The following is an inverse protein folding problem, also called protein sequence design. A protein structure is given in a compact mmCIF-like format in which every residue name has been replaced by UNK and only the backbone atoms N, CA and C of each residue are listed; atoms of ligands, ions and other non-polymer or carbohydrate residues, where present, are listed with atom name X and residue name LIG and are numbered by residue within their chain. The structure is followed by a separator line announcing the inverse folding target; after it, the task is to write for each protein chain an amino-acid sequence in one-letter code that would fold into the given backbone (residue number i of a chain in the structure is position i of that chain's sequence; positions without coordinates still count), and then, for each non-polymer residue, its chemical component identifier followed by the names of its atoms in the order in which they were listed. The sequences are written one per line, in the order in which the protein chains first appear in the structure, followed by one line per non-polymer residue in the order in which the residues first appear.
data_IF_586343678019
#
_entry.id   IF_586343678019
#
_cell.length_a   1.000
_cell.length_b   1.000
_cell.length_c   1.000
_cell.angle_alpha   90.00
_cell.angle_beta   90.00
_cell.angle_gamma   90.00
#
_symmetry.space_group_name_H-M   'P 1'
#
loop_
_entity.id
_entity.type
_entity.pdbx_description
1 polymer ?
#
# COMPACT_ATOMS: atom_id res chain seq x y z
N UNK A 1 -41.51 -22.80 -46.77
CA UNK A 1 -41.15 -22.99 -48.05
C UNK A 1 -40.56 -21.92 -48.70
N UNK A 2 -39.36 -21.66 -48.46
CA UNK A 2 -38.40 -20.96 -49.37
C UNK A 2 -39.11 -20.25 -50.74
N UNK A 3 -38.66 -19.20 -51.12
CA UNK A 3 -37.99 -19.19 -52.45
C UNK A 3 -37.49 -17.63 -52.55
N UNK A 4 -36.12 -17.38 -53.08
CA UNK A 4 -35.07 -16.27 -53.39
C UNK A 4 -35.97 -15.87 -54.19
N UNK A 5 -35.33 -14.62 -54.31
CA UNK A 5 -35.23 -13.62 -56.04
C UNK A 5 -34.13 -14.17 -56.98
N UNK A 6 -34.10 -14.52 -58.09
CA UNK A 6 -33.29 -15.09 -58.96
C UNK A 6 -32.45 -13.51 -60.02
N UNK A 7 -30.76 -13.96 -60.03
CA UNK A 7 -29.58 -13.36 -60.56
C UNK A 7 -30.21 -13.24 -62.11
N UNK A 8 -29.62 -11.85 -62.66
CA UNK A 8 -29.25 -11.63 -63.94
C UNK A 8 -28.42 -10.67 -64.39
N UNK A 9 -26.48 -10.56 -64.38
CA UNK A 9 -25.91 -9.59 -64.70
C UNK A 9 -25.88 -9.84 -65.99
N UNK A 10 -24.37 -9.07 -66.77
CA UNK A 10 -24.27 -7.82 -67.07
C UNK A 10 -24.48 -6.90 -68.55
N UNK A 11 -23.48 -5.56 -68.64
CA UNK A 11 -23.13 -5.10 -69.60
C UNK A 11 -21.76 -4.41 -69.64
N UNK A 12 -21.17 -4.70 -70.62
CA UNK A 12 -18.82 -4.92 -70.46
C UNK A 12 -19.16 -3.57 -71.36
N UNK A 13 -17.91 -2.59 -71.52
CA UNK A 13 -17.29 -2.46 -71.57
C UNK A 13 -15.77 -1.71 -71.39
N UNK A 14 -14.66 -1.77 -71.03
CA UNK A 14 -13.81 -2.03 -72.38
C UNK A 14 -12.44 -1.45 -72.27
N UNK A 15 -11.56 -1.87 -72.13
CA UNK A 15 -9.95 -1.68 -72.56
C UNK A 15 -9.34 -0.38 -71.94
N UNK A 16 -8.22 -0.87 -71.56
CA UNK A 16 -6.80 -0.37 -71.79
C UNK A 16 -5.55 -0.98 -71.09
N UNK A 17 -4.97 -2.02 -71.91
CA UNK A 17 -3.31 -3.16 -71.76
C UNK A 17 -2.60 -1.82 -70.93
N UNK A 18 -1.60 -2.28 -69.75
CA UNK A 18 -0.44 -1.57 -69.43
C UNK A 18 0.55 -2.82 -68.55
N UNK A 19 1.68 -3.29 -69.47
CA UNK A 19 2.75 -4.12 -69.02
C UNK A 19 3.14 -3.82 -67.04
N UNK A 20 3.39 -5.79 -67.35
CA UNK A 20 3.68 -6.48 -65.99
C UNK A 20 5.24 -5.63 -66.03
N UNK A 21 5.53 -5.34 -64.67
CA UNK A 21 6.71 -5.07 -63.94
C UNK A 21 6.41 -6.58 -62.69
N UNK A 22 7.63 -7.25 -62.66
CA UNK A 22 7.76 -8.28 -61.77
C UNK A 22 8.60 -7.58 -60.76
N UNK A 23 7.62 -7.27 -59.39
CA UNK A 23 8.34 -6.90 -58.41
C UNK A 23 8.99 -8.16 -57.38
N UNK A 24 10.20 -7.73 -56.97
CA UNK A 24 10.87 -9.16 -56.37
C UNK A 24 10.09 -9.24 -54.85
N UNK A 25 10.12 -10.39 -54.21
CA UNK A 25 9.66 -10.66 -53.41
C UNK A 25 11.24 -9.90 -52.32
N UNK A 26 10.19 -9.53 -51.13
CA UNK A 26 10.78 -9.01 -50.06
C UNK A 26 10.91 -9.86 -48.89
N UNK A 27 12.02 -10.27 -48.46
CA UNK A 27 12.37 -11.52 -47.03
C UNK A 27 11.02 -11.48 -45.91
N UNK A 28 10.62 -12.44 -46.10
CA UNK A 28 9.69 -12.42 -44.85
C UNK A 28 10.37 -12.25 -43.17
N UNK A 29 9.64 -11.35 -42.45
CA UNK A 29 10.70 -11.30 -41.50
C UNK A 29 9.90 -12.16 -40.63
N UNK A 30 10.89 -12.91 -39.40
CA UNK A 30 10.73 -14.06 -38.48
C UNK A 30 9.58 -13.38 -37.37
N UNK A 31 8.62 -13.74 -37.44
CA UNK A 31 7.71 -13.66 -36.46
C UNK A 31 8.24 -14.47 -34.86
N UNK A 32 9.25 -14.05 -34.66
CA UNK A 32 9.64 -14.96 -33.06
C UNK A 32 8.45 -14.38 -32.18
N UNK A 33 7.99 -15.70 -31.47
CA UNK A 33 7.11 -16.23 -30.75
C UNK A 33 7.06 -14.85 -29.46
N UNK A 34 7.07 -13.57 -28.61
CA UNK A 34 7.22 -13.69 -27.50
C UNK A 34 6.10 -13.82 -26.60
N UNK A 35 6.11 -14.80 -26.22
CA UNK A 35 5.70 -15.70 -25.17
C UNK A 35 6.61 -15.70 -24.04
N UNK A 36 7.13 -14.25 -23.62
CA UNK A 36 7.41 -14.41 -22.03
C UNK A 36 6.60 -13.36 -21.71
N UNK A 37 5.51 -13.71 -20.31
CA UNK A 37 4.88 -13.24 -19.13
C UNK A 37 6.18 -12.77 -18.25
N UNK A 38 6.39 -11.47 -19.01
CA UNK A 38 7.27 -10.42 -17.74
C UNK A 38 6.26 -11.06 -16.39
N UNK A 39 7.38 -11.82 -15.28
CA UNK A 39 5.93 -11.24 -13.76
C UNK A 39 6.06 -9.87 -13.59
N UNK A 40 4.59 -10.05 -13.35
CA UNK A 40 4.34 -8.59 -13.37
C UNK A 40 5.12 -8.32 -11.85
N UNK A 41 6.08 -7.92 -11.90
CA UNK A 41 6.56 -7.48 -10.64
C UNK A 41 5.95 -6.55 -9.91
N UNK A 42 5.40 -6.75 -8.80
CA UNK A 42 4.97 -6.57 -7.48
C UNK A 42 5.32 -5.19 -7.27
N UNK A 43 4.77 -3.82 -7.00
CA UNK A 43 5.06 -2.91 -6.94
C UNK A 43 6.35 -3.01 -5.43
N UNK A 44 7.68 -2.76 -5.63
CA UNK A 44 8.42 -2.91 -4.35
C UNK A 44 8.14 -1.82 -4.07
N UNK A 45 7.41 -2.13 -2.41
CA UNK A 45 6.51 -0.84 -1.75
C UNK A 45 8.12 -0.89 -1.25
N UNK A 46 8.89 0.10 -1.06
CA UNK A 46 10.18 0.87 -0.68
C UNK A 46 9.90 -0.27 0.37
N UNK A 47 11.19 -0.85 0.50
CA UNK A 47 11.51 -1.76 1.99
C UNK A 47 12.02 -0.93 3.20
N UNK A 48 11.99 0.10 3.26
CA UNK A 48 12.47 1.20 4.36
C UNK A 48 11.23 2.14 5.20
N UNK A 49 10.05 1.30 4.88
CA UNK A 49 8.76 2.35 5.74
C UNK A 49 9.54 2.16 7.14
N UNK A 50 9.74 0.45 7.49
CA UNK A 50 10.15 0.68 9.43
C UNK A 50 11.39 1.30 9.62
N UNK A 51 12.16 1.63 8.65
CA UNK A 51 13.41 2.72 9.21
C UNK A 51 12.76 3.58 9.24
N UNK A 52 11.69 4.31 8.71
CA UNK A 52 11.20 5.81 9.24
C UNK A 52 10.46 5.52 10.93
N UNK A 53 9.96 4.57 11.38
CA UNK A 53 10.00 4.09 12.76
C UNK A 53 11.10 3.90 13.09
N UNK A 54 12.06 3.33 12.91
CA UNK A 54 13.20 3.09 13.92
C UNK A 54 14.05 4.88 13.95
N UNK A 55 14.26 5.48 12.39
CA UNK A 55 14.92 7.07 12.73
C UNK A 55 14.41 7.99 13.85
N UNK A 56 12.58 7.86 14.05
CA UNK A 56 12.27 8.32 15.25
C UNK A 56 12.37 8.21 16.75
N UNK A 57 12.81 6.76 17.32
CA UNK A 57 13.42 5.68 18.13
C UNK A 57 14.85 6.64 18.81
N UNK A 58 14.72 6.69 19.77
CA UNK A 58 16.09 7.35 20.59
C UNK A 58 17.42 6.32 20.18
N UNK A 59 18.51 7.42 19.98
CA UNK A 59 19.46 6.63 19.14
C UNK A 59 20.30 5.16 19.96
N UNK A 60 20.16 5.09 20.90
CA UNK A 60 20.20 4.15 21.94
C UNK A 60 19.72 2.87 21.57
N UNK A 61 17.92 3.30 21.19
CA UNK A 61 17.19 2.27 20.96
C UNK A 61 17.81 1.69 19.01
N UNK A 62 17.78 2.80 18.32
CA UNK A 62 18.17 2.88 16.77
C UNK A 62 19.38 1.52 17.02
N UNK A 63 20.44 1.96 17.57
CA UNK A 63 21.62 1.12 17.64
C UNK A 63 21.57 -0.24 18.36
N UNK A 64 20.70 -0.46 19.18
CA UNK A 64 20.39 -1.66 19.97
C UNK A 64 19.35 -2.86 18.75
N UNK A 65 18.47 -1.72 17.65
CA UNK A 65 17.42 -2.64 17.14
C UNK A 65 18.68 -3.30 15.78
N UNK A 66 19.73 -2.37 15.32
CA UNK A 66 20.51 -3.00 14.47
C UNK A 66 20.94 -4.26 14.68
N UNK A 67 21.02 -4.98 15.76
CA UNK A 67 21.27 -6.56 15.70
C UNK A 67 20.22 -7.50 15.40
N UNK A 68 18.68 -7.05 14.94
CA UNK A 68 17.60 -8.26 14.87
C UNK A 68 16.99 -7.68 13.11
N UNK A 69 16.28 -8.10 12.76
CA UNK A 69 15.85 -8.23 11.72
C UNK A 69 14.63 -7.37 11.92
N UNK A 70 14.71 -6.15 11.16
CA UNK A 70 13.85 -5.04 11.25
C UNK A 70 12.35 -5.80 10.37
N UNK A 71 12.33 -6.17 9.49
CA UNK A 71 11.60 -7.67 8.90
C UNK A 71 10.15 -7.71 9.68
N UNK A 72 10.59 -8.60 10.94
CA UNK A 72 10.31 -9.23 11.89
C UNK A 72 9.51 -8.27 13.20
N UNK A 73 10.04 -6.94 13.46
CA UNK A 73 9.93 -6.29 14.37
C UNK A 73 8.25 -6.16 13.98
N UNK A 74 7.43 -5.88 15.42
CA UNK A 74 6.68 -5.83 15.75
C UNK A 74 6.28 -4.52 16.49
N UNK A 75 6.74 -3.87 17.25
CA UNK A 75 6.81 -3.29 17.96
C UNK A 75 8.30 -2.73 18.85
N UNK A 76 7.61 -2.05 19.01
CA UNK A 76 9.01 -0.62 20.49
C UNK A 76 7.98 -0.14 21.58
N UNK A 77 8.49 -0.22 23.21
CA UNK A 77 7.71 -0.01 24.00
C UNK A 77 8.99 0.83 24.52
N UNK A 78 8.49 2.13 25.04
CA UNK A 78 9.45 3.52 25.67
C UNK A 78 8.67 3.15 26.83
N UNK A 79 8.81 3.42 28.25
CA UNK A 79 8.32 3.31 29.80
C UNK A 79 9.32 4.39 30.48
N UNK A 80 8.89 5.38 30.96
CA UNK A 80 9.98 6.01 31.39
C UNK A 80 10.61 5.61 32.92
N UNK A 81 11.64 5.35 33.08
CA UNK A 81 12.42 4.83 33.83
C UNK A 81 12.23 2.95 33.73
N UNK A 82 11.80 2.69 32.51
CA UNK A 82 12.26 1.23 31.94
C UNK A 82 13.64 1.08 31.29
N UNK A 83 13.78 0.19 31.00
CA UNK A 83 14.53 -0.25 29.91
C UNK A 83 13.17 -0.78 28.49
N UNK A 84 13.95 0.23 27.56
CA UNK A 84 12.95 0.07 26.05
C UNK A 84 13.26 -1.34 25.88
N UNK A 85 11.54 -1.84 25.10
CA UNK A 85 11.46 -3.19 24.88
C UNK A 85 11.34 -3.18 23.27
N UNK A 86 11.72 -4.23 22.70
CA UNK A 86 11.08 -4.84 21.36
C UNK A 86 10.15 -5.60 20.78
N UNK A 87 9.39 -6.21 20.73
CA UNK A 87 8.74 -7.30 20.50
C UNK A 87 8.50 -7.76 18.90
N UNK A 88 9.00 -8.63 18.56
CA UNK A 88 9.28 -9.24 17.04
C UNK A 88 8.57 -10.59 16.93
N UNK A 89 8.12 -11.27 15.43
CA UNK A 89 7.47 -12.32 15.29
C UNK A 89 7.87 -13.50 15.71
N UNK A 90 6.89 -14.39 16.12
CA UNK A 90 7.37 -15.14 16.96
C UNK A 90 7.98 -15.40 18.05
N UNK A 91 6.90 -14.01 18.85
CA UNK A 91 6.98 -13.75 20.52
C UNK A 91 8.10 -13.72 21.03
N UNK A 92 9.13 -13.32 20.54
CA UNK A 92 10.42 -13.09 20.71
C UNK A 92 10.25 -11.66 21.84
N UNK A 93 10.72 -11.18 22.85
CA UNK A 93 10.43 -9.89 23.74
C UNK A 93 11.79 -9.87 23.99
N UNK A 94 12.40 -8.35 23.94
CA UNK A 94 14.28 -8.14 23.77
C UNK A 94 13.96 -6.42 24.62
N UNK A 95 14.84 -6.76 25.46
CA UNK A 95 15.12 -5.16 25.85
C UNK A 95 16.39 -4.77 25.15
N UNK A 96 16.57 -3.55 24.80
CA UNK A 96 17.13 -2.82 24.07
C UNK A 96 17.97 -1.80 24.59
N UNK A 97 19.43 -2.05 25.08
CA UNK A 97 20.27 -1.69 25.71
C UNK A 97 20.23 -2.09 27.27
N UNK A 98 20.89 -1.20 28.20
CA UNK A 98 21.01 -0.97 29.46
C UNK A 98 20.45 0.37 30.47
N UNK A 99 20.15 1.19 29.53
CA UNK A 99 20.14 2.36 29.85
C UNK A 99 18.75 2.33 30.32
N UNK A 100 17.47 3.06 31.28
CA UNK A 100 16.24 3.24 31.21
C UNK A 100 15.65 4.45 30.38
N UNK A 101 14.63 4.22 29.74
CA UNK A 101 13.94 5.29 28.82
C UNK A 101 13.72 6.68 30.24
N UNK A 102 14.12 7.79 29.17
CA UNK A 102 14.65 8.87 30.39
C UNK A 102 13.21 9.88 29.63
N UNK A 103 12.88 11.15 30.56
CA UNK A 103 11.75 11.91 30.12
C UNK A 103 12.13 12.57 28.12
N UNK A 104 13.93 13.05 28.32
CA UNK A 104 14.41 13.42 26.55
C UNK A 104 13.76 12.68 25.82
N UNK A 105 14.43 11.32 26.03
CA UNK A 105 13.64 10.08 24.93
C UNK A 105 12.51 10.04 24.91
N UNK A 106 11.48 10.24 25.34
CA UNK A 106 10.00 10.46 24.97
C UNK A 106 9.71 11.67 24.42
N UNK A 107 10.36 12.61 24.99
CA UNK A 107 9.72 14.02 24.37
C UNK A 107 10.97 14.49 22.84
N UNK A 108 12.09 13.77 22.31
CA UNK A 108 12.68 13.47 21.47
C UNK A 108 11.84 12.79 20.14
N UNK A 109 10.88 11.63 20.80
CA UNK A 109 10.59 11.00 19.54
C UNK A 109 8.93 11.79 19.29
N UNK A 110 8.17 12.16 20.53
CA UNK A 110 7.34 13.36 20.39
C UNK A 110 6.95 14.17 19.59
N UNK A 111 8.53 14.75 19.33
CA UNK A 111 9.26 15.98 18.65
C UNK A 111 8.57 15.79 16.99
N UNK A 112 9.56 14.06 17.14
CA UNK A 112 9.28 13.72 15.61
C UNK A 112 7.63 13.29 15.62
N UNK A 113 6.62 12.84 16.34
CA UNK A 113 5.49 12.54 15.61
C UNK A 113 4.63 13.42 15.53
N UNK A 114 4.81 14.62 16.29
CA UNK A 114 4.49 16.07 16.09
C UNK A 114 2.99 15.73 17.01
N UNK A 115 1.92 15.75 16.08
CA UNK A 115 0.48 15.78 17.17
C UNK A 115 0.26 14.03 17.43
N UNK A 116 -0.95 14.59 18.66
CA UNK A 116 -1.35 13.25 18.91
C UNK A 116 -3.03 13.50 19.35
N UNK A 117 -4.11 12.91 18.27
CA UNK A 117 -5.49 12.97 18.66
C UNK A 117 -6.09 12.44 20.01
N UNK A 118 -7.07 12.76 19.91
CA UNK A 118 -7.63 12.90 21.47
C UNK A 118 -8.19 11.22 22.09
N UNK A 119 -7.59 10.01 21.27
CA UNK A 119 -7.54 9.07 21.65
C UNK A 119 -5.91 8.36 21.85
N UNK A 120 -5.13 9.49 21.98
CA UNK A 120 -3.60 9.44 22.17
C UNK A 120 -3.01 8.73 21.83
N UNK A 121 -3.50 8.81 20.10
CA UNK A 121 -2.55 8.12 19.00
C UNK A 121 -2.21 9.63 18.05
N UNK A 122 -0.67 8.92 17.38
CA UNK A 122 0.16 9.45 15.96
C UNK A 122 0.39 8.78 15.56
N UNK A 123 1.09 9.04 14.16
CA UNK A 123 1.61 8.02 13.09
C UNK A 123 2.44 9.02 12.65
N UNK A 124 3.64 8.22 11.91
CA UNK A 124 4.66 9.11 10.76
C UNK A 124 4.01 9.13 9.97
N UNK A 125 3.65 10.57 9.22
CA UNK A 125 3.42 10.59 8.13
C UNK A 125 3.41 9.74 6.85
N UNK A 126 3.02 9.55 5.52
CA UNK A 126 3.65 8.58 4.94
C UNK A 126 3.34 7.23 4.92
N UNK A 127 3.18 6.95 6.34
CA UNK A 127 3.02 5.34 6.64
C UNK A 127 2.48 5.09 7.46
N UNK A 128 1.94 3.80 7.43
CA UNK A 128 1.00 3.09 8.85
C UNK A 128 1.72 2.65 10.13
N UNK A 129 2.56 3.43 10.36
CA UNK A 129 3.38 2.64 11.88
C UNK A 129 2.32 3.79 12.75
N UNK A 130 1.66 3.40 13.83
CA UNK A 130 1.33 3.76 14.98
C UNK A 130 1.65 3.94 16.29
N UNK A 131 1.76 5.46 16.79
CA UNK A 131 2.51 5.51 17.89
C UNK A 131 1.29 6.00 19.33
N UNK A 132 1.38 4.97 20.24
CA UNK A 132 0.20 4.97 21.01
C UNK A 132 0.93 6.18 22.15
N UNK A 133 0.54 7.07 22.48
CA UNK A 133 1.05 7.71 23.85
C UNK A 133 0.17 7.14 25.53
N UNK A 134 0.68 6.90 26.49
CA UNK A 134 0.60 6.38 27.68
C UNK A 134 0.42 7.99 28.65
N UNK A 135 -0.07 8.53 29.16
CA UNK A 135 0.02 9.52 29.63
C UNK A 135 -0.43 9.50 31.73
N UNK A 136 0.01 9.97 31.88
CA UNK A 136 -0.33 10.17 34.24
C UNK A 136 -1.11 11.27 33.81
N UNK A 137 -1.60 11.02 35.19
CA UNK A 137 -3.23 11.91 35.50
C UNK A 137 -2.78 13.45 35.41
N UNK A 138 -1.53 14.14 35.42
CA UNK A 138 -1.61 15.48 34.75
C UNK A 138 -1.70 16.01 33.22
N UNK A 139 -1.42 14.62 32.75
CA UNK A 139 -1.91 14.72 31.32
C UNK A 139 -0.48 14.56 30.16
N UNK A 140 1.02 14.28 31.43
CA UNK A 140 1.70 14.19 30.25
C UNK A 140 2.03 12.47 30.01
N UNK A 141 2.81 13.03 28.70
CA UNK A 141 3.09 11.70 28.44
C UNK A 141 4.49 11.28 29.02
N UNK A 142 4.35 9.53 29.14
CA UNK A 142 4.87 9.08 30.32
C UNK A 142 5.48 7.43 29.79
N UNK A 143 5.18 7.00 28.99
CA UNK A 143 5.73 6.06 27.82
C UNK A 143 4.76 5.83 26.36
N UNK A 144 5.65 5.23 25.59
CA UNK A 144 4.99 5.16 24.09
C UNK A 144 4.80 3.83 23.47
N UNK A 145 4.08 3.44 22.45
CA UNK A 145 4.25 2.06 21.56
C UNK A 145 4.10 2.80 20.44
N UNK A 146 5.44 2.46 20.09
CA UNK A 146 5.76 2.47 18.25
C UNK A 146 5.44 1.14 17.54
N UNK A 147 4.43 1.19 17.04
CA UNK A 147 4.33 0.23 16.36
C UNK A 147 4.33 0.08 14.84
N UNK A 148 5.26 -1.08 14.34
CA UNK A 148 4.95 -1.40 12.93
C UNK A 148 4.05 -1.61 11.96
N UNK A 149 3.64 -0.67 11.35
CA UNK A 149 2.22 -0.36 10.04
C UNK A 149 3.15 -1.12 8.76
N UNK A 150 2.21 -2.31 8.06
CA UNK A 150 2.96 -2.83 7.29
C UNK A 150 1.41 -2.54 5.92
N UNK A 151 2.32 -2.23 4.78
CA UNK A 151 0.93 -2.08 3.64
C UNK A 151 0.93 -3.73 2.51
N UNK A 152 0.07 -4.51 3.31
CA UNK A 152 0.18 -5.93 2.43
C UNK A 152 -1.05 -6.52 1.39
N UNK A 153 -0.40 -6.19 0.09
CA UNK A 153 -1.04 -6.64 -1.07
C UNK A 153 -1.26 -8.04 -1.71
N UNK A 154 -2.03 -8.28 -2.55
CA UNK A 154 -2.74 -9.87 -3.36
C UNK A 154 -3.69 -10.35 -2.08
N UNK A 155 -4.39 -9.46 -1.22
CA UNK A 155 -5.21 -9.82 -0.50
C UNK A 155 -6.72 -9.93 -0.56
N UNK A 156 -7.17 -8.84 -2.29
CA UNK A 156 -8.42 -8.69 -2.91
C UNK A 156 -8.59 -9.60 -3.97
N UNK A 157 -7.13 -10.67 -4.41
CA UNK A 157 -7.60 -11.19 -5.76
C UNK A 157 -8.84 -12.11 -6.01
N UNK A 158 -9.10 -12.90 -4.58
CA UNK A 158 -10.51 -13.37 -4.83
C UNK A 158 -11.70 -12.75 -4.59
N UNK A 159 -11.67 -11.65 -4.30
CA UNK A 159 -13.11 -10.75 -4.91
C UNK A 159 -12.53 -9.63 -6.15
N UNK A 160 -11.84 -9.35 -6.49
CA UNK A 160 -11.29 -8.40 -7.47
C UNK A 160 -12.52 -8.39 -8.83
N UNK A 161 -12.67 -9.37 -9.37
CA UNK A 161 -14.15 -9.06 -10.30
C UNK A 161 -15.39 -9.00 -9.74
N UNK A 162 -15.35 -9.03 -8.52
CA UNK A 162 -16.71 -8.27 -7.59
C UNK A 162 -16.83 -6.58 -7.14
N UNK A 163 -15.02 -6.19 -6.93
CA UNK A 163 -14.50 -4.66 -7.00
C UNK A 163 -15.03 -4.41 -8.32
N UNK A 164 -14.42 -4.65 -9.42
CA UNK A 164 -14.42 -4.15 -10.81
C UNK A 164 -16.11 -4.28 -11.45
N UNK A 165 -16.73 -4.83 -10.77
CA UNK A 165 -17.94 -5.28 -11.33
C UNK A 165 -18.87 -3.66 -11.61
N UNK A 166 -18.33 -2.23 -10.32
CA UNK A 166 -18.66 -1.12 -10.01
C UNK A 166 -20.01 -1.47 -9.06
N UNK A 167 -20.45 -2.25 -8.73
CA UNK A 167 -21.61 -2.52 -7.63
C UNK A 167 -21.07 -1.85 -6.13
N UNK A 168 -21.82 -1.50 -5.40
CA UNK A 168 -21.54 -1.18 -4.11
C UNK A 168 -21.44 -2.72 -3.10
N UNK A 169 -19.93 -2.66 -2.37
CA UNK A 169 -19.39 -3.17 -1.50
C UNK A 169 -19.23 -2.60 -0.49
N UNK A 170 -19.94 -4.18 0.80
CA UNK A 170 -20.04 -3.69 2.46
C UNK A 170 -18.92 -5.43 2.59
N UNK A 171 -17.88 -4.75 3.55
CA UNK A 171 -16.77 -6.05 4.05
C UNK A 171 -17.34 -5.99 5.36
N UNK A 172 -17.81 -7.14 5.90
CA UNK A 172 -18.01 -7.61 7.13
C UNK A 172 -16.63 -8.00 7.70
N UNK A 173 -16.94 -8.31 9.42
CA UNK A 173 -16.29 -9.62 9.60
C UNK A 173 -15.77 -8.79 10.90
N UNK A 174 -15.13 -9.47 11.88
CA UNK A 174 -14.64 -9.50 13.62
C UNK A 174 -14.01 -8.07 13.40
N UNK A 175 -13.28 -7.61 14.67
CA UNK A 175 -12.26 -7.03 14.86
C UNK A 175 -10.72 -7.76 14.60
N UNK A 176 -9.95 -7.24 13.50
CA UNK A 176 -8.81 -7.55 13.24
C UNK A 176 -9.02 -8.62 11.98
N UNK A 177 -10.09 -9.07 11.08
CA UNK A 177 -10.05 -9.96 10.12
C UNK A 177 -9.72 -8.93 8.86
N UNK A 178 -9.03 -7.97 8.67
CA UNK A 178 -8.12 -7.16 7.84
C UNK A 178 -9.25 -6.51 6.67
N UNK A 179 -9.95 -5.99 7.21
CA UNK A 179 -11.37 -5.56 6.39
C UNK A 179 -10.40 -3.85 6.00
N UNK A 180 -9.67 -3.39 6.39
CA UNK A 180 -8.96 -1.95 6.46
C UNK A 180 -7.68 -2.27 5.65
N UNK A 181 -6.74 -3.63 5.53
CA UNK A 181 -6.08 -4.12 4.83
C UNK A 181 -6.38 -4.16 2.96
N UNK A 182 -7.66 -4.46 2.96
CA UNK A 182 -8.34 -4.68 1.57
C UNK A 182 -9.34 -3.70 1.06
N UNK A 183 -9.74 -2.63 1.88
CA UNK A 183 -10.28 -1.39 1.33
C UNK A 183 -9.32 -0.66 1.16
N UNK A 184 -7.61 -0.32 1.55
CA UNK A 184 -6.53 0.11 1.04
C UNK A 184 -5.75 -0.50 -0.37
N UNK A 185 -5.84 -1.77 -0.02
CA UNK A 185 -5.82 -2.61 -1.84
C UNK A 185 -7.14 -2.11 -2.46
N UNK A 186 -8.01 -2.01 -2.83
CA UNK A 186 -9.25 -1.67 -3.08
C UNK A 186 -9.44 -0.58 -3.62
N UNK A 187 -8.85 0.59 -3.07
CA UNK A 187 -8.42 2.19 -3.47
C UNK A 187 -7.40 1.86 -4.15
N UNK A 188 -6.39 1.17 -4.08
CA UNK A 188 -5.16 1.31 -4.53
C UNK A 188 -5.86 0.96 -6.56
N UNK A 189 -6.03 -0.24 -6.35
CA UNK A 189 -6.62 -1.03 -7.54
C UNK A 189 -7.86 -0.23 -8.41
N UNK A 190 -8.55 0.54 -7.72
CA UNK A 190 -9.79 0.88 -8.56
C UNK A 190 -8.83 2.20 -9.14
N UNK A 191 -7.87 2.87 -8.29
CA UNK A 191 -7.20 4.69 -8.84
C UNK A 191 -6.20 4.68 -9.75
N UNK A 192 -5.39 3.24 -9.56
CA UNK A 192 -4.38 2.94 -10.41
C UNK A 192 -4.23 2.15 -11.52
N UNK A 193 -5.21 0.98 -10.94
CA UNK A 193 -5.02 -0.65 -12.36
C UNK A 193 -6.73 0.11 -13.13
N UNK A 194 -7.29 0.37 -12.41
CA UNK A 194 -8.96 0.76 -13.08
C UNK A 194 -8.38 2.13 -13.57
N UNK A 195 -7.50 3.48 -13.26
CA UNK A 195 -7.84 4.67 -13.67
C UNK A 195 -9.26 5.41 -13.13
N UNK A 196 -9.44 4.41 -12.27
CA UNK A 196 -11.30 5.85 -11.59
C UNK A 196 -10.65 6.95 -10.70
N UNK A 197 -11.68 7.45 -10.37
CA UNK A 197 -11.83 8.74 -9.48
C UNK A 197 -12.01 8.05 -8.34
N UNK A 198 -11.19 7.72 -6.91
CA UNK A 198 -11.32 7.54 -6.03
C UNK A 198 -10.99 8.76 -5.40
N UNK A 199 -12.29 8.22 -4.24
CA UNK A 199 -12.31 9.42 -2.83
C UNK A 199 -12.48 8.51 -1.71
N UNK A 200 -11.22 8.10 -0.50
CA UNK A 200 -11.35 7.65 0.57
C UNK A 200 -11.89 8.55 1.64
N UNK A 201 -12.79 8.85 1.93
CA UNK A 201 -13.21 9.02 3.69
C UNK A 201 -13.01 8.79 4.73
N UNK A 202 -11.62 9.12 5.70
CA UNK A 202 -11.27 8.30 6.08
C UNK A 202 -11.53 9.21 7.89
N UNK A 203 -12.44 8.70 8.63
CA UNK A 203 -12.78 8.84 9.78
C UNK A 203 -11.57 9.15 10.96
N UNK A 204 -10.94 7.76 11.20
CA UNK A 204 -9.89 7.15 11.95
C UNK A 204 -8.78 7.54 11.26
N UNK A 205 -8.21 7.62 9.99
CA UNK A 205 -6.96 7.51 9.35
C UNK A 205 -6.37 6.27 9.02
N UNK A 206 -7.51 5.28 9.37
CA UNK A 206 -6.69 3.65 9.66
C UNK A 206 -6.71 3.23 8.34
N UNK A 207 -7.10 3.90 6.86
CA UNK A 207 -6.72 3.61 5.35
C UNK A 207 -6.13 4.06 4.99
N UNK A 208 -5.75 5.20 5.09
CA UNK A 208 -4.70 5.96 4.76
C UNK A 208 -3.44 6.21 5.49
N UNK A 209 -3.69 6.05 6.54
CA UNK A 209 -2.40 6.28 7.24
C UNK A 209 -2.30 7.59 8.32
N UNK A 210 -2.09 8.02 9.31
CA UNK A 210 -1.93 9.85 9.74
C UNK A 210 -0.93 10.51 8.81
N UNK A 211 -1.67 11.72 9.42
CA UNK A 211 -0.77 12.92 8.71
C UNK A 211 -1.45 13.22 7.56
N UNK A 212 -1.10 14.56 7.01
CA UNK A 212 -1.87 15.35 5.72
C UNK A 212 -1.21 14.16 4.28
N UNK A 213 -0.63 13.81 4.61
CA UNK A 213 0.20 13.16 3.75
C UNK A 213 -0.44 11.60 3.09
N UNK A 214 -1.30 11.07 2.35
CA UNK A 214 -1.79 9.94 2.73
C UNK A 214 0.06 8.34 2.30
N UNK A 215 -0.35 7.53 2.57
CA UNK A 215 0.39 6.61 2.34
C UNK A 215 0.36 6.22 0.93
N UNK A 216 1.26 5.63 0.50
CA UNK A 216 1.60 5.38 -1.26
C UNK A 216 0.58 3.94 -1.47
N UNK A 217 0.18 3.21 -0.52
CA UNK A 217 -0.88 2.06 -0.91
C UNK A 217 -1.85 2.18 -0.89
N UNK A 218 -2.93 3.01 -0.85
CA UNK A 218 -3.57 4.05 -1.28
C UNK A 218 -3.86 3.81 -2.69
N UNK A 219 -2.72 4.30 -3.52
CA UNK A 219 -2.21 4.66 -5.16
C UNK A 219 -2.65 6.04 -5.21
N UNK A 220 -3.68 6.02 -6.53
CA UNK A 220 -4.20 7.53 -6.51
C UNK A 220 -4.92 8.22 -6.10
N UNK A 221 -5.80 6.91 -5.38
CA UNK A 221 -6.65 7.71 -4.28
C UNK A 221 -6.70 9.25 -3.53
N UNK A 222 -7.48 9.63 -3.83
CA UNK A 222 -7.48 11.16 -2.59
C UNK A 222 -8.07 10.61 -1.64
N UNK A 223 -7.49 11.26 -0.37
CA UNK A 223 -8.18 11.44 0.81
C UNK A 223 -9.22 12.65 1.44
N UNK A 224 -9.75 12.38 1.73
CA UNK A 224 -10.77 13.02 2.42
C UNK A 224 -11.02 12.81 4.38
N UNK A 225 -10.18 13.57 4.76
CA UNK A 225 -10.82 13.50 6.68
C UNK A 225 -11.84 13.83 7.17
N UNK A 226 -12.52 13.56 7.71
CA UNK A 226 -14.05 13.75 8.40
C UNK A 226 -13.99 13.34 10.08
N UNK A 227 -14.10 14.85 10.94
CA UNK A 227 -14.12 14.89 12.18
C UNK A 227 -15.82 14.59 12.25
#
# INVERSE_FOLDING_TARGET
MSSEPISVSPESSGGAMGSRRREAAAPIHQVTSISETLPISRPEHPNNDVQLLINVLPHGVQTALAAYDADTLIEVVLDLGRLPEARFKGGAMVELGQAPVTRDHIDAVVAHIGFFSSDNRGGIARTLHRISAIRNRQGDIIGLTCRVGKAITGTITPIKDLIESGKSVLLLGRPGSGKTTKLREVARLLSEESGKRVVIVDTSNEIAGDGDIPHPAVGRARRMQVV
#
